data_IF_068595816031
#
_entry.id   IF_068595816031
#
_cell.length_a   1.000
_cell.length_b   1.000
_cell.length_c   1.000
_cell.angle_alpha   90.00
_cell.angle_beta   90.00
_cell.angle_gamma   90.00
#
_symmetry.space_group_name_H-M   'P 1'
#
loop_
_entity.id
_entity.type
_entity.pdbx_description
1 polymer ?
#
# COMPACT_ATOMS: atom_id res chain seq x y z
N UNK A 1 -6.09 11.01 -17.49
CA UNK A 1 -5.23 9.03 -16.68
C UNK A 1 -5.16 9.04 -15.29
N UNK A 2 -6.37 8.41 -14.98
CA UNK A 2 -6.68 8.25 -13.51
C UNK A 2 -5.21 7.55 -12.89
N UNK A 3 -4.42 8.73 -12.14
CA UNK A 3 -3.23 7.51 -11.67
C UNK A 3 -3.72 6.46 -10.47
N UNK A 4 -3.03 5.33 -11.25
CA UNK A 4 -4.07 3.94 -11.05
C UNK A 4 -3.46 3.75 -9.28
N UNK A 5 -4.90 3.49 -8.46
CA UNK A 5 -4.85 3.23 -7.33
C UNK A 5 -3.97 1.61 -6.97
N UNK A 6 -2.54 2.20 -6.36
CA UNK A 6 -2.02 0.86 -5.80
C UNK A 6 -2.04 -0.64 -6.66
N UNK A 7 -1.46 -0.15 -7.79
CA UNK A 7 -1.25 -1.59 -9.11
C UNK A 7 -0.05 -2.29 -8.32
N UNK A 8 0.77 -1.81 -7.62
CA UNK A 8 1.61 -2.64 -7.03
C UNK A 8 1.20 -3.18 -5.78
N UNK A 9 0.29 -2.72 -5.03
CA UNK A 9 -0.22 -3.35 -3.95
C UNK A 9 -0.78 -4.57 -4.74
N UNK A 10 -1.44 -4.95 -5.44
CA UNK A 10 -2.36 -5.74 -6.20
C UNK A 10 -1.71 -6.61 -6.83
N UNK A 11 -0.38 -6.24 -7.13
CA UNK A 11 0.51 -6.97 -8.03
C UNK A 11 1.15 -8.02 -6.98
N UNK A 12 1.74 -7.07 -5.89
CA UNK A 12 2.39 -7.71 -4.56
C UNK A 12 1.88 -8.67 -3.98
N UNK A 13 0.34 -8.67 -3.79
CA UNK A 13 -0.59 -9.17 -3.27
C UNK A 13 -0.99 -10.81 -4.11
N UNK A 14 -0.99 -10.35 -5.23
CA UNK A 14 -0.87 -11.52 -6.55
C UNK A 14 -0.43 -12.32 -6.42
N UNK A 15 1.41 -11.76 -5.97
CA UNK A 15 2.19 -12.66 -6.48
C UNK A 15 2.48 -13.49 -5.65
N UNK A 16 2.24 -13.11 -3.76
CA UNK A 16 2.08 -13.70 -2.99
C UNK A 16 0.77 -15.05 -2.91
N UNK A 17 0.32 -14.91 -3.64
CA UNK A 17 -1.21 -15.69 -3.88
C UNK A 17 -2.53 -15.20 -2.68
N UNK A 18 -2.35 -13.92 -2.61
CA UNK A 18 -3.17 -13.26 -1.39
C UNK A 18 -4.57 -12.67 -2.04
N UNK A 19 -5.49 -12.90 -1.07
CA UNK A 19 -6.23 -12.24 -1.76
C UNK A 19 -6.99 -10.92 -0.22
N UNK A 20 -7.77 -10.06 -0.94
CA UNK A 20 -7.96 -9.01 -0.19
C UNK A 20 -8.68 -9.46 1.38
N UNK A 21 -9.38 -10.47 1.79
CA UNK A 21 -9.42 -11.01 2.80
C UNK A 21 -7.99 -11.31 3.75
N UNK A 22 -7.51 -11.72 3.55
CA UNK A 22 -6.16 -12.14 3.91
C UNK A 22 -5.39 -11.19 4.42
N UNK A 23 -5.06 -10.25 3.48
CA UNK A 23 -4.27 -8.74 4.09
C UNK A 23 -5.30 -8.07 4.88
N UNK A 24 -6.75 -8.31 4.88
CA UNK A 24 -6.99 -7.93 6.02
C UNK A 24 -7.08 -8.51 7.27
N UNK A 25 -6.96 -10.32 7.70
CA UNK A 25 -7.15 -10.95 8.62
C UNK A 25 -5.54 -10.65 9.53
N UNK A 26 -4.55 -10.42 8.16
CA UNK A 26 -3.44 -10.49 9.34
C UNK A 26 -2.88 -8.79 9.53
N UNK A 27 -3.96 -8.03 9.07
CA UNK A 27 -3.93 -6.15 9.57
C UNK A 27 -4.92 -6.05 10.39
N UNK A 28 -5.80 -6.94 10.94
CA UNK A 28 -7.35 -6.73 11.90
C UNK A 28 -8.12 -5.78 11.34
N UNK A 29 -7.86 -5.67 9.95
CA UNK A 29 -9.10 -4.50 9.06
C UNK A 29 -10.00 -5.29 8.26
N UNK A 30 -11.36 -4.31 7.95
CA UNK A 30 -12.25 -5.08 7.36
C UNK A 30 -11.92 -5.27 5.37
N UNK A 31 -12.21 -6.63 5.34
CA UNK A 31 -11.97 -6.44 4.11
C UNK A 31 -12.29 -5.34 2.81
N UNK A 32 -13.36 -4.61 3.43
CA UNK A 32 -14.09 -3.94 2.67
C UNK A 32 -12.99 -2.67 2.66
N UNK A 33 -12.40 -2.20 3.86
CA UNK A 33 -11.67 -1.25 3.74
C UNK A 33 -10.59 -1.10 3.15
N UNK A 34 -9.86 -2.41 2.94
CA UNK A 34 -8.79 -2.97 2.42
C UNK A 34 -9.01 -3.12 0.73
N UNK A 35 -10.03 -3.16 0.49
CA UNK A 35 -10.74 -3.40 -1.24
C UNK A 35 -10.56 -1.64 -1.58
N UNK A 36 -11.31 -0.56 -0.49
CA UNK A 36 -11.52 0.49 -0.43
C UNK A 36 -9.71 1.31 -0.95
N UNK A 37 -9.00 1.14 0.30
CA UNK A 37 -7.56 1.38 0.16
C UNK A 37 -7.04 0.27 -1.30
N UNK A 38 -6.73 -0.06 -1.65
CA UNK A 38 -6.31 -0.89 -2.79
C UNK A 38 -7.14 0.04 -4.15
N UNK A 39 -8.83 -0.01 -4.34
CA UNK A 39 -9.18 1.11 -4.87
C UNK A 39 -8.87 1.98 -5.22
N UNK A 40 -8.57 2.97 -3.95
CA UNK A 40 -8.13 4.04 -3.92
C UNK A 40 -9.25 5.55 -3.74
N UNK A 41 -10.42 4.55 -2.59
CA UNK A 41 -11.41 5.24 -2.47
C UNK A 41 -11.31 5.93 -1.39
N UNK A 42 -10.65 5.14 -0.59
CA UNK A 42 -9.67 5.63 0.87
C UNK A 42 -8.48 5.77 1.26
N UNK A 43 -8.15 6.93 1.73
CA UNK A 43 -6.72 7.03 1.46
C UNK A 43 -6.31 6.39 2.98
N UNK A 44 -5.36 5.80 3.04
CA UNK A 44 -5.18 4.48 4.28
C UNK A 44 -4.18 5.83 5.09
N UNK A 45 -4.19 5.49 6.62
CA UNK A 45 -2.95 5.80 7.37
C UNK A 45 -2.07 5.81 7.07
N UNK A 46 -0.77 6.23 6.70
CA UNK A 46 0.61 6.27 6.94
C UNK A 46 1.10 5.09 7.65
N UNK A 47 0.40 4.64 9.13
CA UNK A 47 0.91 3.39 9.74
C UNK A 47 0.04 1.98 8.63
N UNK A 48 -1.44 2.32 8.14
CA UNK A 48 -1.96 0.88 7.48
C UNK A 48 -0.84 0.96 6.01
N UNK A 49 -0.74 1.88 5.35
CA UNK A 49 0.51 1.75 4.03
C UNK A 49 1.54 1.02 4.73
N UNK A 50 2.44 1.38 5.39
CA UNK A 50 3.34 0.74 5.85
C UNK A 50 3.19 -0.66 6.75
N UNK A 51 1.98 -0.90 7.20
CA UNK A 51 1.90 -2.56 7.45
C UNK A 51 1.73 -2.74 6.05
N UNK A 52 0.32 -2.73 5.30
CA UNK A 52 0.28 -3.76 3.89
C UNK A 52 1.60 -3.72 3.52
N UNK A 53 2.25 -2.61 2.89
CA UNK A 53 3.69 -3.12 2.56
C UNK A 53 4.52 -4.21 3.26
N UNK A 54 4.41 -4.24 4.80
CA UNK A 54 5.41 -4.84 5.57
C UNK A 54 4.59 -6.19 5.08
N UNK A 55 3.40 -6.45 5.04
CA UNK A 55 2.79 -7.52 5.29
C UNK A 55 2.43 -8.26 3.62
N UNK A 56 2.50 -7.54 2.45
CA UNK A 56 2.89 -7.75 1.35
C UNK A 56 4.17 -7.78 1.05
N UNK A 57 5.11 -8.31 1.89
CA UNK A 57 7.01 -8.18 1.80
C UNK A 57 7.29 -7.45 0.65
N UNK A 58 6.58 -6.24 0.18
CA UNK A 58 7.28 -5.03 -0.50
C UNK A 58 8.07 -4.31 0.80
N UNK A 59 9.67 -4.98 0.58
CA UNK A 59 10.10 -4.20 0.96
C UNK A 59 10.57 -3.26 -0.28
N UNK A 60 9.79 -1.97 0.30
CA UNK A 60 10.35 -1.05 -0.39
C UNK A 60 11.40 -0.15 1.42
N UNK A 61 12.57 -0.80 0.77
CA UNK A 61 13.79 -0.36 1.03
C UNK A 61 13.70 0.94 -0.23
N UNK A 62 12.98 1.81 -0.18
CA UNK A 62 13.44 2.84 -1.48
C UNK A 62 14.75 3.09 -1.01
N UNK A 63 15.70 2.80 -2.42
CA UNK A 63 16.45 3.91 -2.35
C UNK A 63 16.20 5.20 -1.80
N UNK A 64 16.34 5.97 -0.53
CA UNK A 64 16.88 6.76 0.03
C UNK A 64 16.99 7.63 -0.90
N UNK A 65 16.69 7.48 -2.58
CA UNK A 65 16.71 8.82 -3.45
C UNK A 65 15.34 9.58 -2.80
N UNK A 66 15.84 10.63 -1.87
CA UNK A 66 15.61 11.92 -1.82
C UNK A 66 14.78 12.76 -2.96
N UNK A 67 13.39 12.08 -2.93
CA UNK A 67 12.41 12.48 -3.85
C UNK A 67 11.22 12.91 -3.27
N UNK A 68 11.20 12.35 -2.06
CA UNK A 68 10.12 12.87 -0.89
C UNK A 68 11.22 13.86 0.20
N UNK A 69 12.26 14.16 -0.40
CA UNK A 69 13.11 15.43 0.08
C UNK A 69 12.16 16.57 0.33
N UNK A 70 11.35 17.26 0.56
CA UNK A 70 10.97 18.50 0.96
C UNK A 70 11.68 19.55 -0.08
N UNK A 71 11.96 19.77 -0.96
CA UNK A 71 13.44 20.85 -1.55
C UNK A 71 12.21 21.73 -0.71
N UNK A 72 13.23 22.22 0.31
CA UNK A 72 13.13 23.58 0.98
C UNK A 72 13.63 23.99 -0.37
N UNK A 73 13.64 25.45 -0.77
CA UNK A 73 13.71 26.32 -1.83
C UNK A 73 12.78 27.73 -1.08
N UNK A 74 13.62 27.72 -0.15
CA UNK A 74 14.23 29.25 -0.24
C UNK A 74 13.34 30.51 -0.45
#
# INVERSE_FOLDING_TARGET
MSEHACSHLVDAMNNKGWNYQKVATELGLSEDHIKDVFTGKTKPTPVESNAILKVLGINENPPHDAAHATTTKS
#
